data_IF_219374596522
#
_entry.id   IF_219374596522
#
_cell.length_a   1.000
_cell.length_b   1.000
_cell.length_c   1.000
_cell.angle_alpha   90.00
_cell.angle_beta   90.00
_cell.angle_gamma   90.00
#
_symmetry.space_group_name_H-M   'P 1'
#
loop_
_entity.id
_entity.type
_entity.pdbx_description
1 polymer ?
#
# COMPACT_ATOMS: atom_id res chain seq x y z
N UNK A 1 -80.97 -4.52 -36.56
CA UNK A 1 -79.54 -4.11 -37.38
C UNK A 1 -78.79 -4.45 -35.81
N UNK A 2 -78.11 -4.82 -35.48
CA UNK A 2 -77.15 -5.45 -34.63
C UNK A 2 -75.77 -5.24 -35.05
N UNK A 3 -75.14 -3.93 -34.87
CA UNK A 3 -73.37 -3.81 -35.08
C UNK A 3 -72.94 -4.56 -33.92
N UNK A 4 -72.38 -5.80 -34.07
CA UNK A 4 -71.46 -6.91 -32.99
C UNK A 4 -70.76 -5.68 -33.24
N UNK A 5 -69.96 -4.92 -31.84
CA UNK A 5 -69.10 -4.48 -31.31
C UNK A 5 -67.81 -5.62 -31.53
N UNK A 6 -66.97 -6.00 -32.28
CA UNK A 6 -65.75 -6.63 -32.66
C UNK A 6 -65.09 -5.56 -31.82
N UNK A 7 -64.73 -5.45 -30.42
CA UNK A 7 -63.67 -5.31 -29.59
C UNK A 7 -62.44 -5.39 -30.62
N UNK A 8 -62.01 -4.77 -31.00
CA UNK A 8 -60.85 -4.44 -32.18
C UNK A 8 -59.41 -4.99 -30.95
N UNK A 9 -59.60 -6.16 -31.25
CA UNK A 9 -58.39 -7.14 -30.10
C UNK A 9 -56.83 -6.67 -31.19
N UNK A 10 -57.08 -5.90 -32.44
CA UNK A 10 -55.24 -5.89 -32.66
C UNK A 10 -54.95 -4.62 -32.06
N UNK A 11 -55.96 -3.37 -31.59
CA UNK A 11 -55.64 -2.15 -30.79
C UNK A 11 -54.95 -2.77 -29.55
N UNK A 12 -55.66 -3.98 -29.11
CA UNK A 12 -55.14 -4.11 -27.46
C UNK A 12 -54.15 -4.61 -27.22
N UNK A 13 -53.84 -5.45 -28.49
CA UNK A 13 -52.67 -6.57 -28.58
C UNK A 13 -51.79 -5.41 -28.90
N UNK A 14 -51.47 -4.37 -29.58
CA UNK A 14 -50.45 -3.71 -30.18
C UNK A 14 -50.17 -2.23 -29.09
N UNK A 15 -51.28 -2.47 -28.34
CA UNK A 15 -50.78 -1.15 -26.69
C UNK A 15 -50.15 -2.35 -26.00
N UNK A 16 -50.63 -3.64 -25.80
CA UNK A 16 -49.59 -4.50 -25.10
C UNK A 16 -48.27 -5.27 -24.96
N UNK A 17 -48.27 -5.35 -26.56
CA UNK A 17 -47.12 -5.22 -27.16
C UNK A 17 -46.30 -4.06 -27.06
N UNK A 18 -46.35 -2.45 -27.32
CA UNK A 18 -46.00 -1.74 -26.85
C UNK A 18 -45.55 -1.51 -25.69
N UNK A 19 -46.13 -1.86 -25.09
CA UNK A 19 -45.82 -2.02 -22.91
C UNK A 19 -44.39 -2.66 -22.47
N UNK A 20 -44.75 -3.83 -23.02
CA UNK A 20 -43.91 -5.20 -22.86
C UNK A 20 -42.50 -4.86 -24.26
N UNK A 21 -42.65 -3.78 -25.24
CA UNK A 21 -41.20 -3.68 -25.67
C UNK A 21 -40.52 -2.36 -24.92
N UNK A 22 -41.57 -1.28 -24.03
CA UNK A 22 -40.71 -0.50 -23.58
C UNK A 22 -40.21 -0.88 -22.22
N UNK A 23 -40.95 -1.81 -21.31
CA UNK A 23 -40.21 -2.81 -20.02
C UNK A 23 -39.12 -3.59 -20.53
N UNK A 24 -39.26 -4.08 -21.73
CA UNK A 24 -38.11 -4.76 -22.09
C UNK A 24 -36.79 -3.71 -22.50
N UNK A 25 -36.81 -2.51 -22.83
CA UNK A 25 -36.12 -1.51 -23.41
C UNK A 25 -35.42 -0.84 -22.06
N UNK A 26 -36.31 -0.95 -21.12
CA UNK A 26 -36.01 -0.25 -19.88
C UNK A 26 -35.25 -1.32 -19.15
N UNK A 27 -35.61 -2.42 -19.17
CA UNK A 27 -34.75 -3.26 -18.59
C UNK A 27 -33.13 -3.48 -19.05
N UNK A 28 -33.25 -3.65 -20.25
CA UNK A 28 -31.80 -3.41 -20.96
C UNK A 28 -30.92 -2.36 -20.76
N UNK A 29 -31.53 -0.97 -20.13
CA UNK A 29 -31.24 0.03 -19.98
C UNK A 29 -30.63 0.18 -18.91
N UNK A 30 -31.42 -0.26 -18.00
CA UNK A 30 -30.97 -0.53 -16.53
C UNK A 30 -29.73 -1.51 -16.31
N UNK A 31 -30.30 -2.18 -16.79
CA UNK A 31 -28.79 -3.70 -17.03
C UNK A 31 -27.24 -2.80 -17.42
N UNK A 32 -27.56 -2.48 -18.35
CA UNK A 32 -26.55 -1.52 -19.22
C UNK A 32 -25.92 -0.81 -18.47
N UNK A 33 -26.63 0.38 -17.56
CA UNK A 33 -26.16 1.68 -16.63
C UNK A 33 -25.63 0.30 -15.02
N UNK A 34 -26.37 -0.63 -15.10
CA UNK A 34 -25.76 -1.12 -13.59
C UNK A 34 -24.51 -1.84 -13.89
N UNK A 35 -24.38 -2.78 -15.37
CA UNK A 35 -23.28 -3.20 -15.68
C UNK A 35 -21.76 -2.47 -15.84
N UNK A 36 -22.44 -1.04 -16.38
CA UNK A 36 -21.02 -0.11 -16.14
C UNK A 36 -20.48 0.45 -14.76
N UNK A 37 -21.45 0.75 -13.95
CA UNK A 37 -21.11 1.06 -13.02
C UNK A 37 -20.16 -0.37 -12.39
N UNK A 38 -20.94 -1.07 -12.65
CA UNK A 38 -20.29 -2.48 -11.74
C UNK A 38 -18.89 -2.81 -12.20
N UNK A 39 -18.57 -2.13 -13.74
CA UNK A 39 -17.32 -2.42 -14.25
C UNK A 39 -16.10 -1.44 -14.24
N UNK A 40 -16.67 -0.32 -13.83
CA UNK A 40 -16.35 1.18 -13.30
C UNK A 40 -14.90 0.84 -11.96
N UNK A 41 -16.47 0.19 -11.04
CA UNK A 41 -15.84 0.09 -9.52
C UNK A 41 -14.88 -1.31 -9.71
N UNK A 42 -15.22 -2.53 -10.70
CA UNK A 42 -14.37 -3.58 -10.19
C UNK A 42 -12.87 -3.22 -10.66
N UNK A 43 -12.47 -1.82 -12.09
CA UNK A 43 -11.41 -1.83 -12.45
C UNK A 43 -11.01 -0.98 -12.15
N UNK A 44 -11.50 -0.23 -10.87
CA UNK A 44 -10.49 1.08 -9.89
C UNK A 44 -10.12 0.05 -8.70
N UNK A 45 -10.89 -1.08 -8.16
CA UNK A 45 -10.64 -1.84 -7.62
C UNK A 45 -9.08 -2.83 -8.05
N UNK A 46 -9.46 -3.04 -9.07
CA UNK A 46 -8.15 -3.65 -9.18
C UNK A 46 -6.68 -3.17 -9.50
N UNK A 47 -6.90 -1.85 -10.26
CA UNK A 47 -5.90 -0.33 -10.20
C UNK A 47 -5.32 -0.14 -8.27
N UNK A 48 -6.20 -0.18 -7.60
CA UNK A 48 -5.64 0.18 -6.04
C UNK A 48 -4.72 -1.17 -6.04
N UNK A 49 -5.78 -2.66 -5.85
CA UNK A 49 -5.01 -2.98 -5.85
C UNK A 49 -3.31 -3.63 -6.56
N UNK A 50 -3.47 -2.97 -7.42
CA UNK A 50 -2.09 -3.40 -8.75
C UNK A 50 -0.90 -2.45 -7.53
N UNK A 51 -1.32 -0.70 -7.28
CA UNK A 51 -0.63 0.33 -6.76
C UNK A 51 -0.02 -0.61 -5.36
N UNK A 52 -1.47 -1.14 -4.81
CA UNK A 52 -0.19 -1.82 -3.43
C UNK A 52 0.70 -2.56 -3.78
N UNK A 53 0.17 -3.99 -4.86
CA UNK A 53 1.25 -4.81 -4.91
C UNK A 53 2.56 -4.71 -5.57
N UNK A 54 2.08 -3.40 -6.30
CA UNK A 54 3.39 -2.95 -6.96
C UNK A 54 4.57 -2.51 -5.81
N UNK A 55 3.73 -1.65 -4.61
CA UNK A 55 4.79 -1.17 -3.93
C UNK A 55 5.42 -2.12 -2.91
N UNK A 56 4.51 -3.32 -2.76
CA UNK A 56 5.06 -4.46 -1.45
C UNK A 56 6.23 -5.35 -2.47
N UNK A 57 5.80 -5.84 -3.84
CA UNK A 57 7.21 -5.97 -4.58
C UNK A 57 8.46 -4.89 -4.82
N UNK A 58 8.22 -4.10 -4.79
CA UNK A 58 9.17 -2.86 -4.82
C UNK A 58 10.41 -2.68 -3.55
N UNK A 59 9.46 -3.03 -2.31
CA UNK A 59 9.92 -3.16 -0.85
C UNK A 59 10.70 -4.52 -0.76
N UNK A 60 9.75 -6.02 -0.86
CA UNK A 60 10.77 -6.82 -1.05
C UNK A 60 11.69 -7.15 -2.00
N UNK A 61 12.00 -6.87 -2.89
CA UNK A 61 12.77 -5.75 -4.10
C UNK A 61 14.30 -5.25 -3.45
N UNK A 62 13.90 -4.24 -2.51
CA UNK A 62 14.99 -3.69 -1.70
C UNK A 62 15.26 -4.51 -0.61
N UNK A 63 14.49 -5.43 -0.16
CA UNK A 63 15.14 -6.55 0.65
C UNK A 63 16.56 -7.93 0.29
N UNK A 64 15.91 -7.77 -1.05
CA UNK A 64 17.02 -9.10 -1.37
C UNK A 64 18.53 -7.81 -2.06
N UNK A 65 18.81 -6.78 -1.70
CA UNK A 65 19.87 -6.03 -2.48
C UNK A 65 20.57 -6.77 -1.45
N UNK A 66 21.76 -7.17 -2.24
CA UNK A 66 22.76 -7.47 -1.53
C UNK A 66 24.05 -6.27 -1.04
N UNK A 67 23.87 -4.90 -1.45
CA UNK A 67 24.58 -3.80 -1.03
C UNK A 67 23.53 -2.67 -0.92
N UNK A 68 24.18 -1.88 0.30
CA UNK A 68 23.23 -0.93 0.88
C UNK A 68 22.67 -0.08 -0.35
N UNK A 69 21.50 0.58 -0.64
CA UNK A 69 20.94 1.21 -1.63
C UNK A 69 20.07 1.89 -1.44
N UNK A 70 19.88 2.75 -1.46
CA UNK A 70 18.39 4.18 -1.39
C UNK A 70 17.85 4.37 -2.57
N UNK A 71 16.33 4.19 -2.76
CA UNK A 71 15.59 4.69 -3.80
C UNK A 71 14.43 5.39 -3.34
N UNK A 72 14.19 6.20 -4.62
CA UNK A 72 13.13 6.77 -3.68
C UNK A 72 11.99 5.96 -4.50
N UNK A 73 10.90 6.56 -4.27
CA UNK A 73 9.85 5.43 -4.88
C UNK A 73 8.09 6.77 -4.72
N UNK A 74 7.67 6.43 -5.58
CA UNK A 74 6.58 7.93 -6.36
C UNK A 74 5.79 6.31 -6.84
N UNK A 75 4.50 6.84 -5.92
CA UNK A 75 3.03 6.24 -6.48
C UNK A 75 2.77 7.54 -7.65
N UNK A 76 2.03 6.02 -8.23
CA UNK A 76 1.35 6.49 -9.80
C UNK A 76 0.57 7.21 -10.10
N UNK A 77 0.71 8.67 -10.44
CA UNK A 77 -0.55 9.58 -10.59
C UNK A 77 -1.78 8.64 -11.47
N UNK A 78 -2.88 9.05 -10.77
CA UNK A 78 -4.42 8.55 -11.55
C UNK A 78 -5.69 10.05 -11.33
N UNK A 79 -6.35 9.58 -12.75
CA UNK A 79 -7.27 10.17 -12.83
C UNK A 79 -8.54 10.56 -11.33
N UNK A 80 -8.16 9.81 -10.35
CA UNK A 80 -9.10 10.07 -8.90
C UNK A 80 -8.11 9.88 -7.56
N UNK A 81 -8.70 10.69 -6.95
CA UNK A 81 -8.33 11.12 -5.93
C UNK A 81 -7.79 9.75 -4.51
N UNK A 82 -6.71 9.55 -4.32
CA UNK A 82 -6.44 8.35 -3.48
C UNK A 82 -5.63 8.51 -2.74
N UNK A 83 -5.60 7.63 -1.39
CA UNK A 83 -4.32 7.73 -0.37
C UNK A 83 -3.96 6.30 -0.07
N UNK A 84 -2.89 5.91 0.42
CA UNK A 84 -1.73 4.83 0.69
C UNK A 84 -1.47 4.85 1.92
N UNK A 85 -2.08 3.84 2.72
CA UNK A 85 -1.91 3.97 3.87
C UNK A 85 -0.48 2.28 4.21
N UNK A 86 0.35 2.84 4.68
CA UNK A 86 1.93 2.24 5.28
C UNK A 86 1.89 1.04 6.40
N UNK A 87 1.85 -0.16 6.47
CA UNK A 87 2.20 -0.42 7.91
C UNK A 87 3.27 -1.66 7.46
N UNK A 88 3.80 -1.90 8.75
CA UNK A 88 4.77 -3.21 8.74
C UNK A 88 4.11 -4.20 8.16
N UNK A 89 3.07 -4.58 8.01
CA UNK A 89 2.49 -5.75 7.41
C UNK A 89 1.81 -5.58 6.58
N UNK A 90 1.38 -4.68 5.81
CA UNK A 90 0.34 -4.17 4.48
C UNK A 90 0.48 -2.97 4.30
N UNK A 91 0.21 -3.14 3.29
CA UNK A 91 -0.01 -1.71 2.13
C UNK A 91 -1.74 -1.58 1.39
N UNK A 92 -2.29 -0.31 2.06
CA UNK A 92 -3.26 -0.12 1.52
C UNK A 92 -3.80 0.79 0.92
N UNK A 93 -4.42 0.72 -0.14
CA UNK A 93 -4.79 2.25 -1.33
C UNK A 93 -6.41 2.31 -0.97
N UNK A 94 -6.98 3.43 -0.49
CA UNK A 94 -8.10 3.60 -0.47
C UNK A 94 -8.22 5.30 -1.55
N UNK A 95 -9.23 4.96 -1.98
CA UNK A 95 -10.16 6.05 -2.82
C UNK A 95 -11.07 6.83 -2.09
N UNK A 96 -10.89 7.94 -2.28
CA UNK A 96 -11.95 8.95 -1.54
C UNK A 96 -13.06 9.39 -2.55
N UNK A 97 -14.04 9.54 -2.68
CA UNK A 97 -15.10 9.42 -3.92
C UNK A 97 -16.41 10.17 -2.40
N UNK A 98 -16.42 11.27 -3.07
CA UNK A 98 -17.24 12.39 -2.12
C UNK A 98 -18.54 11.64 -1.59
N UNK A 99 -18.70 10.46 -1.87
CA UNK A 99 -20.04 10.13 -0.86
C UNK A 99 -19.58 9.07 0.07
N UNK A 100 -18.48 8.26 -0.23
CA UNK A 100 -17.47 7.30 0.78
C UNK A 100 -16.26 7.55 0.81
N UNK A 101 -16.38 8.13 2.46
CA UNK A 101 -15.37 8.35 2.69
C UNK A 101 -14.44 6.72 3.08
N UNK A 102 -12.91 6.61 2.96
CA UNK A 102 -12.52 5.47 3.40
C UNK A 102 -12.79 4.10 3.11
N UNK A 103 -13.47 3.61 2.16
CA UNK A 103 -13.14 2.42 1.10
C UNK A 103 -12.39 2.20 1.00
N UNK A 104 -11.91 0.75 1.87
CA UNK A 104 -10.71 0.01 1.10
C UNK A 104 -10.69 -0.65 -0.05
N UNK A 105 -10.23 -0.27 -1.01
CA UNK A 105 -10.11 -0.84 -2.09
C UNK A 105 -9.01 -1.54 -3.24
N UNK A 106 -8.09 -1.77 -2.12
CA UNK A 106 -7.08 -2.39 -2.77
C UNK A 106 -6.22 -2.53 -1.50
N UNK A 107 -5.61 -3.98 -0.97
CA UNK A 107 -4.59 -4.43 0.02
C UNK A 107 -3.55 -5.38 -0.11
N UNK A 108 -2.33 -5.22 0.21
CA UNK A 108 -1.20 -6.51 -0.01
C UNK A 108 -0.79 -6.41 1.03
N UNK A 109 -0.52 -7.64 1.58
CA UNK A 109 0.77 -7.73 2.86
C UNK A 109 2.03 -7.67 2.12
N UNK A 110 2.93 -7.34 3.30
CA UNK A 110 4.13 -7.41 2.84
C UNK A 110 5.11 -8.31 3.35
N UNK A 111 5.99 -9.45 2.90
CA UNK A 111 6.13 -10.32 3.07
C UNK A 111 7.49 -9.92 4.25
N UNK A 112 8.28 -8.89 4.21
CA UNK A 112 9.29 -8.47 5.14
C UNK A 112 8.90 -7.01 6.30
N UNK A 113 9.19 -7.30 7.53
CA UNK A 113 8.52 -5.99 8.20
C UNK A 113 9.30 -5.07 7.90
N UNK A 114 9.75 -4.04 7.39
CA UNK A 114 10.48 -2.42 7.19
C UNK A 114 10.47 -2.11 8.48
N UNK A 115 11.66 -0.97 8.69
CA UNK A 115 11.07 -0.02 9.71
C UNK A 115 10.90 1.39 9.12
N UNK A 116 9.59 1.89 9.21
CA UNK A 116 8.95 2.84 8.58
C UNK A 116 8.77 3.48 9.73
N UNK A 117 8.78 5.03 9.19
CA UNK A 117 9.28 6.10 10.19
C UNK A 117 8.67 7.25 9.16
N UNK A 118 6.77 7.41 10.08
CA UNK A 118 6.17 8.84 9.75
C UNK A 118 7.29 10.02 10.01
N UNK A 119 6.99 10.99 9.25
CA UNK A 119 7.52 12.62 9.76
C UNK A 119 7.26 12.83 11.33
N UNK A 120 6.04 12.68 11.27
CA UNK A 120 5.00 13.48 12.53
C UNK A 120 5.51 12.99 13.66
N UNK A 121 6.31 11.61 14.07
CA UNK A 121 6.95 10.84 14.90
C UNK A 121 8.37 11.13 14.90
N UNK A 122 8.55 11.21 16.44
CA UNK A 122 9.96 11.12 17.09
C UNK A 122 10.92 9.67 17.26
N UNK A 123 11.36 8.90 16.27
CA UNK A 123 11.51 7.39 17.10
C UNK A 123 13.04 7.60 17.00
N UNK A 124 13.61 7.06 17.21
CA UNK A 124 15.39 6.28 17.72
C UNK A 124 15.92 6.94 16.41
N UNK A 125 15.69 6.60 15.52
CA UNK A 125 16.43 7.07 14.23
C UNK A 125 15.47 6.95 13.03
N UNK A 126 16.00 7.79 12.13
CA UNK A 126 14.96 8.47 10.72
C UNK A 126 15.33 7.75 9.57
N UNK A 127 17.00 7.25 9.58
CA UNK A 127 17.17 6.90 7.81
C UNK A 127 18.76 5.75 8.66
N UNK A 128 19.20 5.74 7.56
CA UNK A 128 20.10 4.37 7.66
C UNK A 128 21.49 5.06 8.34
N UNK A 129 21.78 6.52 7.89
CA UNK A 129 22.71 6.82 8.94
C UNK A 129 22.43 7.66 10.17
N UNK A 130 21.13 7.96 10.54
CA UNK A 130 20.81 8.00 11.96
C UNK A 130 20.76 6.27 12.79
N UNK A 131 20.77 5.33 12.32
CA UNK A 131 20.92 3.99 12.88
C UNK A 131 22.13 3.85 13.19
N UNK A 132 23.24 4.21 11.86
CA UNK A 132 24.38 3.72 12.36
C UNK A 132 24.85 5.01 13.24
N UNK A 133 24.15 6.40 13.48
CA UNK A 133 25.45 7.19 14.58
C UNK A 133 24.63 6.59 15.22
N UNK A 134 23.18 6.28 15.70
CA UNK A 134 22.78 5.77 17.24
C UNK A 134 23.66 4.53 17.58
N UNK A 135 24.09 3.19 16.86
CA UNK A 135 24.74 2.02 17.17
C UNK A 135 26.12 2.48 17.38
N UNK A 136 26.87 3.86 16.55
CA UNK A 136 27.94 4.15 17.36
C UNK A 136 27.72 5.12 18.71
N UNK A 137 26.84 5.28 18.51
CA UNK A 137 26.17 5.97 20.21
C UNK A 137 26.16 4.93 21.56
N UNK A 138 25.35 3.79 21.24
CA UNK A 138 25.36 2.67 21.85
C UNK A 138 26.60 1.72 22.51
N UNK A 139 26.65 1.13 21.20
CA UNK A 139 27.55 0.16 21.44
C UNK A 139 29.42 0.56 20.37
N UNK A 140 29.53 1.63 21.02
CA UNK A 140 30.89 2.30 20.24
C UNK A 140 31.70 1.86 19.39
N UNK A 141 30.74 1.70 17.98
CA UNK A 141 30.98 0.89 16.79
C UNK A 141 29.66 1.12 15.87
N UNK A 142 29.78 1.80 14.75
CA UNK A 142 28.80 2.32 13.94
C UNK A 142 28.30 1.01 13.00
N UNK A 143 28.41 -0.05 13.03
CA UNK A 143 27.92 -1.03 12.27
C UNK A 143 28.58 -1.21 10.87
N UNK A 144 29.33 0.04 10.51
CA UNK A 144 29.45 0.07 9.11
C UNK A 144 30.89 -1.13 8.58
N UNK A 145 31.07 -1.24 7.40
CA UNK A 145 31.91 -2.18 6.41
C UNK A 145 33.39 -1.70 7.68
N UNK A 146 33.59 -0.64 7.79
CA UNK A 146 35.15 -0.55 8.24
C UNK A 146 35.11 0.02 9.64
N UNK A 147 34.07 0.00 10.57
CA UNK A 147 34.09 0.09 11.95
C UNK A 147 32.16 -1.22 12.07
N UNK A 148 32.93 -2.33 11.92
CA UNK A 148 31.97 -3.66 12.48
C UNK A 148 31.91 -3.62 13.59
N UNK A 149 30.84 -4.07 14.36
CA UNK A 149 30.21 -4.23 15.77
C UNK A 149 30.47 -5.42 16.03
N UNK A 150 31.29 -5.56 17.25
CA UNK A 150 31.86 -7.04 17.49
C UNK A 150 30.76 -8.19 17.63
N UNK A 151 31.54 -9.32 17.14
CA UNK A 151 30.44 -10.30 17.03
C UNK A 151 29.70 -10.91 17.92
N UNK A 152 30.25 -11.02 19.23
CA UNK A 152 29.83 -11.44 20.80
C UNK A 152 28.50 -10.11 21.17
N UNK A 153 29.03 -9.56 20.56
CA UNK A 153 27.35 -8.13 20.47
C UNK A 153 26.21 -8.01 19.87
N UNK A 154 26.79 -8.95 18.46
CA UNK A 154 25.17 -9.24 18.05
C UNK A 154 23.98 -9.65 18.36
N UNK A 155 24.00 -10.54 19.15
CA UNK A 155 22.97 -11.09 19.88
C UNK A 155 21.93 -9.67 20.73
N UNK A 156 22.94 -8.95 21.06
CA UNK A 156 22.14 -7.83 22.02
C UNK A 156 21.72 -6.94 20.90
N UNK A 157 22.42 -6.45 19.69
CA UNK A 157 22.39 -5.38 18.89
C UNK A 157 20.59 -6.15 18.09
N UNK A 158 20.81 -7.46 17.34
CA UNK A 158 19.99 -7.81 16.87
C UNK A 158 18.12 -8.04 17.70
N UNK A 159 18.94 -7.93 19.10
CA UNK A 159 17.39 -8.37 19.95
C UNK A 159 16.83 -7.16 20.09
N UNK A 160 17.70 -5.75 20.37
CA UNK A 160 17.42 -4.55 20.63
C UNK A 160 16.58 -4.10 19.24
N UNK A 161 17.00 -4.04 17.86
CA UNK A 161 16.67 -4.12 16.59
C UNK A 161 14.82 -4.70 16.93
N UNK A 162 14.92 -5.96 16.70
CA UNK A 162 13.95 -6.88 16.71
C UNK A 162 12.35 -6.02 17.78
N UNK A 163 13.13 -6.02 19.00
CA UNK A 163 11.97 -4.97 19.98
C UNK A 163 11.63 -3.52 19.91
N UNK A 164 12.84 -2.78 18.70
CA UNK A 164 12.34 -1.48 17.96
C UNK A 164 11.17 -1.92 17.56
N UNK A 165 10.99 -2.84 16.17
CA UNK A 165 10.57 -2.81 15.05
C UNK A 165 9.13 -3.65 15.81
N UNK A 166 9.44 -4.19 16.59
CA UNK A 166 7.73 -4.60 17.22
C UNK A 166 6.85 -3.58 17.89
N UNK A 167 7.96 -2.69 18.48
CA UNK A 167 7.01 -1.68 19.29
C UNK A 167 6.59 -0.97 18.05
N UNK A 168 6.97 -0.27 17.22
CA UNK A 168 6.82 0.78 16.43
C UNK A 168 6.21 0.07 15.24
N UNK A 169 5.43 -1.81 14.52
CA UNK A 169 4.73 -2.47 14.54
C UNK A 169 3.76 -2.55 15.06
N UNK A 170 3.51 -2.00 16.20
CA UNK A 170 2.02 -2.55 17.20
C UNK A 170 1.53 -0.49 16.82
N UNK A 171 2.37 0.33 17.19
CA UNK A 171 2.28 1.25 16.50
C UNK A 171 1.70 1.67 15.15
N UNK A 172 2.45 1.33 14.45
CA UNK A 172 1.98 1.32 12.99
C UNK A 172 0.29 0.84 12.84
N UNK A 173 0.64 -0.38 13.69
CA UNK A 173 -1.02 -0.89 12.92
C UNK A 173 -1.92 -0.06 13.45
N UNK A 174 -1.91 0.49 14.48
CA UNK A 174 -3.08 1.79 15.33
C UNK A 174 -2.96 2.73 13.94
N UNK A 175 -2.01 3.56 13.90
CA UNK A 175 -1.84 4.43 12.69
C UNK A 175 -1.42 4.54 12.18
N UNK A 176 -0.85 3.62 11.09
CA UNK A 176 0.15 3.53 9.29
C UNK A 176 0.04 4.90 9.19
N UNK A 177 1.05 4.88 8.52
CA UNK A 177 2.17 5.68 8.04
C UNK A 177 1.13 6.33 6.30
N UNK A 178 0.11 7.20 6.75
CA UNK A 178 -0.65 8.03 5.22
C UNK A 178 0.13 8.81 4.05
N UNK A 179 -0.12 8.34 3.46
CA UNK A 179 0.53 9.04 1.93
C UNK A 179 -1.05 10.00 1.63
N UNK A 180 -1.03 11.03 1.53
CA UNK A 180 -2.49 11.87 1.08
C UNK A 180 -2.34 12.31 0.23
N UNK A 181 -0.63 12.75 -0.51
CA UNK A 181 -0.78 13.28 -1.66
C UNK A 181 0.42 12.12 -1.86
N UNK A 182 0.24 11.14 -3.64
CA UNK A 182 0.53 10.34 -4.26
C UNK A 182 2.01 10.93 -4.67
N UNK A 183 2.02 11.94 -4.92
CA UNK A 183 2.93 12.41 -5.66
C UNK A 183 4.53 12.61 -4.72
N UNK A 184 3.99 12.89 -3.34
CA UNK A 184 5.29 13.01 -2.01
C UNK A 184 5.84 11.69 -2.37
N UNK A 185 7.77 11.95 -2.34
CA UNK A 185 8.37 10.69 -2.44
C UNK A 185 8.63 10.10 -1.52
N UNK A 186 8.64 8.53 -1.37
CA UNK A 186 8.95 8.35 -0.33
C UNK A 186 10.40 7.40 -0.51
N UNK A 187 10.98 7.69 0.51
CA UNK A 187 12.52 6.98 0.58
C UNK A 187 12.42 5.52 1.15
N UNK A 188 13.11 4.91 0.24
CA UNK A 188 13.06 3.10 0.70
C UNK A 188 15.21 2.73 0.46
N UNK A 189 15.45 2.80 1.90
CA UNK A 189 16.43 2.94 1.80
C UNK A 189 17.05 1.30 2.50
N UNK A 190 17.70 0.10 1.91
CA UNK A 190 18.68 -1.14 2.34
C UNK A 190 19.69 -0.49 3.44
N UNK A 191 19.70 -0.71 3.92
CA UNK A 191 21.04 -0.90 5.13
C UNK A 191 21.55 -2.17 5.34
N UNK A 192 22.75 -2.22 5.65
CA UNK A 192 23.71 -3.42 6.22
C UNK A 192 24.33 -3.04 7.66
N UNK A 193 23.64 -4.06 8.89
CA UNK A 193 24.68 -3.98 9.93
C UNK A 193 25.95 -4.81 10.11
N UNK A 194 27.05 -4.45 10.25
CA UNK A 194 28.55 -5.83 9.73
C UNK A 194 29.04 -5.69 11.54
N UNK A 195 29.02 -6.89 11.58
CA UNK A 195 29.68 -7.81 12.54
C UNK A 195 30.85 -8.00 12.35
N UNK A 196 31.63 -7.56 13.15
CA UNK A 196 33.72 -8.14 13.02
C UNK A 196 33.20 -10.39 13.89
N UNK A 197 33.99 -11.40 12.87
CA UNK A 197 34.13 -12.38 13.38
C UNK A 197 35.07 -12.82 12.76
N UNK A 198 35.75 -13.66 13.38
CA UNK A 198 36.77 -14.46 13.23
C UNK A 198 37.24 -14.93 11.94
N UNK A 199 37.90 -14.08 10.92
CA UNK A 199 38.05 -14.75 9.90
C UNK A 199 37.38 -13.88 8.46
N UNK A 200 36.75 -12.88 9.39
CA UNK A 200 35.31 -12.25 8.33
C UNK A 200 34.63 -11.39 8.67
N UNK A 201 33.62 -10.86 7.86
CA UNK A 201 32.40 -10.11 8.42
C UNK A 201 31.33 -10.73 8.40
N UNK A 202 30.32 -10.74 9.22
CA UNK A 202 29.01 -11.28 9.06
C UNK A 202 28.35 -9.99 9.10
N UNK A 203 26.94 -10.27 8.24
CA UNK A 203 25.84 -8.98 8.14
C UNK A 203 24.28 -9.39 8.33
N UNK A 204 24.03 -8.40 8.73
CA UNK A 204 22.20 -8.25 8.95
C UNK A 204 21.33 -7.02 7.97
N UNK A 205 20.87 -7.32 7.34
CA UNK A 205 19.92 -6.34 6.60
C UNK A 205 18.86 -5.44 6.85
N UNK A 206 18.59 -4.55 6.85
CA UNK A 206 17.47 -3.77 7.55
C UNK A 206 16.52 -2.47 6.05
N UNK A 207 15.60 -3.05 5.84
CA UNK A 207 14.87 -2.05 5.23
C UNK A 207 14.06 -0.94 5.65
N UNK A 208 14.32 0.47 5.34
CA UNK A 208 13.78 2.02 6.16
C UNK A 208 13.12 2.37 5.29
N UNK A 209 11.55 3.09 5.34
CA UNK A 209 10.86 3.76 4.83
C UNK A 209 10.71 5.33 5.89
N UNK A 210 11.11 6.05 5.17
CA UNK A 210 10.73 7.14 5.38
C UNK A 210 10.08 8.32 4.44
N UNK A 211 9.79 9.56 4.84
CA UNK A 211 9.53 10.44 3.93
C UNK A 211 10.58 11.36 4.48
N UNK A 212 10.90 12.13 3.24
CA UNK A 212 12.09 13.79 3.82
C UNK A 212 11.32 14.65 4.83
N UNK A 213 12.06 15.06 5.58
CA UNK A 213 12.07 16.29 6.21
C UNK A 213 11.69 17.11 5.57
N UNK A 214 11.14 18.25 5.04
CA UNK A 214 11.40 19.51 4.08
C UNK A 214 12.64 20.08 5.00
#
# INVERSE_FOLDING_TARGET
MSKSLLLDNRGIISWLLSQIALLLAAGILIGAIAGLTFYNDWQKQAEAKAIASHFASFVETMDLKEFPEKMTYLFPEKSYYYKVKISTDYVSVTREDGTIKNKIIGREELLIQPYIRPIERKWSWNDSKELHDFLMDKYAHSGYIDDPIPIDEKSDVLEYLKNELSDKSKELAKEPLIMENPNEPLFIEKAFIYFKKDGGLDREGIVIIHQKEE
#
